data_IF_962415291262
#
_entry.id   IF_962415291262
#
_cell.length_a   1.000
_cell.length_b   1.000
_cell.length_c   1.000
_cell.angle_alpha   90.00
_cell.angle_beta   90.00
_cell.angle_gamma   90.00
#
_symmetry.space_group_name_H-M   'P 1'
#
loop_
_entity.id
_entity.type
_entity.pdbx_description
1 polymer ?
2 non-polymer ?
3 water ?
#
# COMPACT_ATOMS: atom_id res chain seq x y z
N UNK A 4 -25.75 -11.68 -28.23
CA UNK A 4 -24.83 -12.43 -27.34
C UNK A 4 -24.11 -11.47 -26.38
N UNK A 5 -23.89 -11.93 -25.15
CA UNK A 5 -23.25 -11.11 -24.12
C UNK A 5 -21.72 -11.14 -24.20
N UNK A 6 -21.15 -9.96 -24.46
CA UNK A 6 -19.71 -9.80 -24.58
C UNK A 6 -19.03 -9.22 -23.33
N UNK A 7 -19.82 -8.84 -22.33
CA UNK A 7 -19.24 -8.29 -21.11
C UNK A 7 -18.27 -9.28 -20.46
N UNK A 8 -18.62 -10.57 -20.43
CA UNK A 8 -17.62 -11.42 -19.78
C UNK A 8 -16.33 -11.56 -20.60
N UNK A 9 -16.44 -11.39 -21.91
CA UNK A 9 -15.28 -11.47 -22.80
C UNK A 9 -14.40 -10.24 -22.57
N UNK A 10 -15.03 -9.08 -22.42
CA UNK A 10 -14.28 -7.85 -22.16
C UNK A 10 -13.55 -7.96 -20.83
N UNK A 11 -14.21 -8.50 -19.81
CA UNK A 11 -13.57 -8.64 -18.51
C UNK A 11 -12.32 -9.50 -18.58
N UNK A 12 -12.40 -10.60 -19.32
CA UNK A 12 -11.25 -11.48 -19.47
C UNK A 12 -10.07 -10.75 -20.10
N UNK A 13 -10.34 -9.88 -21.07
CA UNK A 13 -9.25 -9.15 -21.70
C UNK A 13 -8.64 -8.16 -20.74
N UNK A 14 -9.48 -7.46 -19.98
CA UNK A 14 -8.95 -6.51 -19.01
C UNK A 14 -8.10 -7.23 -17.97
N UNK A 15 -8.53 -8.43 -17.58
CA UNK A 15 -7.81 -9.23 -16.58
C UNK A 15 -6.47 -9.67 -17.10
N UNK A 16 -6.42 -10.00 -18.39
CA UNK A 16 -5.19 -10.42 -19.03
C UNK A 16 -4.23 -9.24 -19.02
N UNK A 17 -4.70 -8.07 -19.42
CA UNK A 17 -3.86 -6.87 -19.43
C UNK A 17 -3.43 -6.57 -17.98
N UNK A 18 -4.36 -6.78 -17.06
CA UNK A 18 -4.10 -6.55 -15.66
C UNK A 18 -2.94 -7.43 -15.20
N UNK A 19 -3.04 -8.73 -15.49
CA UNK A 19 -1.99 -9.69 -15.10
C UNK A 19 -0.61 -9.30 -15.59
N UNK A 20 -0.53 -8.77 -16.82
CA UNK A 20 0.76 -8.41 -17.38
C UNK A 20 1.46 -7.27 -16.64
N UNK A 21 0.68 -6.43 -15.95
CA UNK A 21 1.27 -5.36 -15.17
C UNK A 21 1.32 -5.78 -13.70
N UNK A 22 0.52 -6.76 -13.33
CA UNK A 22 0.45 -7.24 -11.96
C UNK A 22 1.73 -7.86 -11.43
N UNK A 23 2.39 -8.68 -12.24
CA UNK A 23 3.61 -9.35 -11.79
C UNK A 23 4.44 -9.89 -12.93
N UNK A 24 5.72 -10.13 -12.66
CA UNK A 24 6.63 -10.65 -13.67
C UNK A 24 6.09 -11.98 -14.15
N UNK A 25 6.37 -12.32 -15.40
CA UNK A 25 5.92 -13.58 -15.97
C UNK A 25 6.80 -14.75 -15.51
N UNK A 26 6.19 -15.79 -14.96
CA UNK A 26 6.95 -16.96 -14.54
C UNK A 26 6.68 -18.11 -15.51
N UNK A 27 7.40 -19.22 -15.33
CA UNK A 27 7.27 -20.39 -16.21
C UNK A 27 5.84 -20.87 -16.45
N UNK A 28 5.07 -21.04 -15.38
CA UNK A 28 3.70 -21.49 -15.50
C UNK A 28 2.90 -20.50 -16.33
N UNK A 29 3.06 -19.22 -16.04
CA UNK A 29 2.35 -18.16 -16.76
C UNK A 29 2.76 -18.09 -18.22
N UNK A 30 4.03 -18.31 -18.51
CA UNK A 30 4.48 -18.29 -19.90
C UNK A 30 3.75 -19.38 -20.67
N UNK A 31 3.62 -20.56 -20.04
CA UNK A 31 2.92 -21.68 -20.67
C UNK A 31 1.47 -21.37 -20.93
N UNK A 32 0.76 -20.79 -19.96
CA UNK A 32 -0.63 -20.48 -20.20
C UNK A 32 -0.83 -19.32 -21.18
N UNK A 33 0.18 -18.47 -21.34
CA UNK A 33 0.09 -17.36 -22.27
C UNK A 33 0.50 -17.80 -23.68
N UNK A 34 1.09 -18.99 -23.81
CA UNK A 34 1.50 -19.46 -25.12
C UNK A 34 0.91 -20.80 -25.54
N UNK A 35 -0.07 -21.27 -24.78
CA UNK A 35 -0.74 -22.54 -25.10
C UNK A 35 -1.39 -22.44 -26.48
N UNK A 36 -1.83 -23.58 -27.00
CA UNK A 36 -2.46 -23.62 -28.30
C UNK A 36 -3.76 -22.83 -28.28
N UNK A 37 -4.44 -22.82 -27.14
CA UNK A 37 -5.70 -22.07 -27.01
C UNK A 37 -5.37 -20.58 -26.97
N UNK A 38 -4.26 -20.25 -26.30
CA UNK A 38 -3.81 -18.86 -26.19
C UNK A 38 -3.32 -18.32 -27.55
N UNK A 39 -2.72 -19.18 -28.38
CA UNK A 39 -2.24 -18.74 -29.70
C UNK A 39 -3.40 -18.30 -30.56
N UNK A 40 -4.54 -18.97 -30.40
CA UNK A 40 -5.73 -18.64 -31.16
C UNK A 40 -6.22 -17.24 -30.76
N UNK A 41 -6.23 -16.98 -29.46
CA UNK A 41 -6.66 -15.71 -28.96
C UNK A 41 -5.81 -14.55 -29.51
N UNK A 42 -4.49 -14.67 -29.38
CA UNK A 42 -3.58 -13.63 -29.87
C UNK A 42 -3.72 -13.38 -31.37
N UNK A 43 -3.80 -14.46 -32.16
CA UNK A 43 -3.93 -14.34 -33.61
C UNK A 43 -5.17 -13.51 -33.94
N UNK A 44 -6.28 -13.87 -33.31
CA UNK A 44 -7.55 -13.19 -33.51
C UNK A 44 -7.46 -11.74 -33.06
N UNK A 45 -6.81 -11.50 -31.92
CA UNK A 45 -6.69 -10.15 -31.43
C UNK A 45 -5.83 -9.32 -32.40
N UNK A 46 -4.79 -9.95 -32.96
CA UNK A 46 -3.89 -9.28 -33.88
C UNK A 46 -4.56 -8.87 -35.19
N UNK A 47 -5.71 -9.46 -35.49
CA UNK A 47 -6.42 -9.12 -36.71
C UNK A 47 -7.11 -7.76 -36.61
N UNK A 48 -7.20 -7.22 -35.40
CA UNK A 48 -7.79 -5.90 -35.23
C UNK A 48 -6.67 -4.98 -35.69
N UNK A 49 -6.94 -4.15 -36.69
CA UNK A 49 -5.90 -3.25 -37.22
C UNK A 49 -5.20 -2.42 -36.15
N UNK A 50 -5.97 -1.87 -35.22
CA UNK A 50 -5.40 -1.04 -34.13
C UNK A 50 -4.45 -1.82 -33.19
N UNK A 51 -4.63 -3.14 -33.09
CA UNK A 51 -3.82 -3.95 -32.18
C UNK A 51 -2.62 -4.72 -32.78
N UNK A 52 -2.67 -4.97 -34.09
CA UNK A 52 -1.63 -5.74 -34.78
C UNK A 52 -0.18 -5.61 -34.35
N UNK A 53 0.38 -4.41 -34.46
CA UNK A 53 1.78 -4.19 -34.12
C UNK A 53 2.19 -4.55 -32.69
N UNK A 54 1.45 -4.07 -31.70
CA UNK A 54 1.79 -4.40 -30.32
C UNK A 54 1.56 -5.89 -30.00
N UNK A 55 0.48 -6.45 -30.53
CA UNK A 55 0.18 -7.86 -30.31
C UNK A 55 1.31 -8.74 -30.83
N UNK A 56 1.77 -8.47 -32.06
CA UNK A 56 2.86 -9.26 -32.64
C UNK A 56 4.15 -9.09 -31.85
N UNK A 57 4.30 -7.96 -31.17
CA UNK A 57 5.50 -7.75 -30.37
C UNK A 57 5.33 -8.58 -29.10
N UNK A 58 4.09 -8.62 -28.61
CA UNK A 58 3.79 -9.37 -27.41
C UNK A 58 4.01 -10.84 -27.59
N UNK A 59 3.38 -11.42 -28.62
CA UNK A 59 3.50 -12.85 -28.83
C UNK A 59 4.83 -13.33 -29.38
N UNK A 60 5.50 -12.50 -30.17
CA UNK A 60 6.80 -12.89 -30.71
C UNK A 60 7.78 -12.96 -29.54
N UNK A 61 7.62 -12.08 -28.56
CA UNK A 61 8.46 -12.05 -27.38
C UNK A 61 8.19 -13.28 -26.53
N UNK A 62 6.92 -13.56 -26.26
CA UNK A 62 6.54 -14.72 -25.45
C UNK A 62 6.88 -16.04 -26.14
N UNK A 63 6.70 -16.11 -27.45
CA UNK A 63 7.04 -17.34 -28.17
C UNK A 63 8.56 -17.51 -28.30
N UNK A 64 9.28 -16.40 -28.27
CA UNK A 64 10.74 -16.46 -28.37
C UNK A 64 11.41 -16.97 -27.11
N UNK A 65 10.69 -16.95 -25.99
CA UNK A 65 11.24 -17.42 -24.72
C UNK A 65 11.40 -18.93 -24.76
N UNK A 66 12.62 -19.43 -24.99
CA UNK A 66 12.80 -20.86 -25.05
C UNK A 66 13.73 -21.46 -24.00
N UNK A 67 14.34 -20.61 -23.18
CA UNK A 67 15.22 -21.05 -22.09
C UNK A 67 15.02 -20.10 -20.91
N UNK A 68 15.49 -20.49 -19.73
CA UNK A 68 15.32 -19.66 -18.54
C UNK A 68 16.04 -18.33 -18.61
N UNK A 69 17.12 -18.26 -19.39
CA UNK A 69 17.87 -17.00 -19.50
C UNK A 69 16.98 -15.92 -20.08
N UNK A 70 16.28 -16.24 -21.16
CA UNK A 70 15.40 -15.29 -21.81
C UNK A 70 14.25 -14.93 -20.88
N UNK A 71 13.77 -15.91 -20.11
CA UNK A 71 12.68 -15.68 -19.18
C UNK A 71 13.13 -14.73 -18.06
N UNK A 72 14.34 -14.96 -17.54
CA UNK A 72 14.91 -14.12 -16.48
C UNK A 72 15.15 -12.71 -17.01
N UNK A 73 15.40 -12.63 -18.31
CA UNK A 73 15.64 -11.34 -18.94
C UNK A 73 14.34 -10.52 -18.98
N UNK A 74 13.21 -11.19 -19.21
CA UNK A 74 11.92 -10.49 -19.25
C UNK A 74 11.55 -10.06 -17.84
N UNK A 75 11.80 -10.94 -16.86
CA UNK A 75 11.50 -10.66 -15.47
C UNK A 75 12.34 -9.50 -15.00
N UNK A 76 13.54 -9.38 -15.57
CA UNK A 76 14.45 -8.30 -15.20
C UNK A 76 13.93 -6.99 -15.77
N UNK A 77 13.32 -7.07 -16.95
CA UNK A 77 12.75 -5.90 -17.61
C UNK A 77 11.63 -5.38 -16.74
N UNK A 78 10.83 -6.33 -16.25
CA UNK A 78 9.70 -6.01 -15.40
C UNK A 78 10.12 -5.27 -14.13
N UNK A 79 11.07 -5.87 -13.40
CA UNK A 79 11.57 -5.29 -12.16
C UNK A 79 12.29 -3.97 -12.36
N UNK A 80 13.20 -3.93 -13.33
CA UNK A 80 13.95 -2.71 -13.58
C UNK A 80 13.12 -1.60 -14.19
N UNK A 81 11.85 -1.89 -14.41
CA UNK A 81 10.94 -0.92 -15.02
C UNK A 81 9.84 -0.47 -14.06
N UNK A 82 9.28 -1.41 -13.31
CA UNK A 82 8.18 -1.12 -12.40
C UNK A 82 8.49 -1.20 -10.91
N UNK A 83 9.34 -2.14 -10.52
CA UNK A 83 9.68 -2.31 -9.12
C UNK A 83 10.81 -1.44 -8.55
N UNK A 84 11.62 -0.84 -9.42
CA UNK A 84 12.71 0.02 -8.96
C UNK A 84 12.14 1.30 -8.33
N UNK A 85 12.14 2.39 -9.09
CA UNK A 85 11.60 3.64 -8.59
C UNK A 85 12.40 4.78 -9.19
N UNK A 86 13.07 4.49 -10.31
CA UNK A 86 13.92 5.46 -11.03
C UNK A 86 15.12 4.73 -11.65
N UNK A 89 12.07 3.16 -13.26
CA UNK A 89 12.04 4.29 -14.18
C UNK A 89 10.65 4.59 -14.75
N UNK A 90 9.70 3.67 -14.57
CA UNK A 90 8.34 3.88 -15.06
C UNK A 90 7.31 3.20 -14.15
N UNK A 91 7.16 3.68 -12.91
CA UNK A 91 6.19 3.08 -12.01
C UNK A 91 4.79 3.15 -12.59
N UNK A 92 4.04 2.04 -12.51
CA UNK A 92 2.66 1.96 -13.03
C UNK A 92 1.58 2.60 -12.15
N UNK A 93 1.91 3.70 -11.49
CA UNK A 93 0.94 4.39 -10.65
C UNK A 93 0.45 5.67 -11.31
N UNK A 94 -0.87 5.79 -11.44
CA UNK A 94 -1.51 6.94 -12.07
C UNK A 94 -1.10 8.28 -11.47
N UNK A 95 -1.07 8.36 -10.15
CA UNK A 95 -0.72 9.59 -9.46
C UNK A 95 0.62 10.15 -9.93
N UNK A 96 1.54 9.28 -10.32
CA UNK A 96 2.87 9.69 -10.78
C UNK A 96 2.90 10.33 -12.17
N UNK A 97 1.77 10.38 -12.86
CA UNK A 97 1.70 10.98 -14.19
C UNK A 97 0.58 12.00 -14.31
N UNK A 98 -0.15 12.19 -13.22
CA UNK A 98 -1.26 13.16 -13.17
C UNK A 98 -0.98 14.22 -12.11
N UNK A 105 -11.83 15.26 -11.86
CA UNK A 105 -12.58 15.72 -10.69
C UNK A 105 -13.26 14.53 -10.00
N UNK A 106 -13.92 13.69 -10.79
CA UNK A 106 -14.59 12.50 -10.27
C UNK A 106 -13.57 11.37 -10.12
N UNK A 107 -12.30 11.75 -10.14
CA UNK A 107 -11.17 10.82 -10.03
C UNK A 107 -11.01 10.27 -8.62
N UNK A 108 -10.68 11.17 -7.68
CA UNK A 108 -10.48 10.77 -6.31
C UNK A 108 -11.65 10.06 -5.65
N UNK A 109 -12.86 10.33 -6.10
CA UNK A 109 -14.02 9.69 -5.49
C UNK A 109 -14.27 8.25 -5.95
N UNK A 110 -13.61 7.86 -7.04
CA UNK A 110 -13.78 6.50 -7.55
C UNK A 110 -12.74 5.59 -6.89
N UNK A 111 -11.86 6.18 -6.09
CA UNK A 111 -10.83 5.43 -5.38
C UNK A 111 -11.40 4.76 -4.15
N UNK A 112 -12.55 5.25 -3.70
CA UNK A 112 -13.20 4.69 -2.53
C UNK A 112 -13.71 3.28 -2.83
N UNK A 113 -14.23 3.08 -4.04
CA UNK A 113 -14.76 1.78 -4.41
C UNK A 113 -13.67 0.77 -4.78
N UNK A 115 -10.70 0.52 -3.36
CA UNK A 115 -10.10 0.02 -2.12
C UNK A 115 -10.94 -1.15 -1.63
N UNK A 116 -12.26 -1.01 -1.72
CA UNK A 116 -13.15 -2.08 -1.29
C UNK A 116 -12.94 -3.31 -2.16
N UNK A 117 -12.84 -3.09 -3.48
CA UNK A 117 -12.63 -4.17 -4.43
C UNK A 117 -11.23 -4.76 -4.22
N UNK A 118 -10.28 -3.91 -3.86
CA UNK A 118 -8.92 -4.35 -3.63
C UNK A 118 -8.84 -5.22 -2.37
N UNK A 119 -9.68 -4.91 -1.40
CA UNK A 119 -9.74 -5.65 -0.15
C UNK A 119 -10.46 -6.98 -0.34
N UNK A 120 -11.48 -6.96 -1.17
CA UNK A 120 -12.28 -8.15 -1.45
C UNK A 120 -11.64 -9.08 -2.47
N UNK A 121 -11.16 -8.53 -3.58
CA UNK A 121 -10.55 -9.35 -4.62
C UNK A 121 -9.28 -10.02 -4.11
N UNK A 122 -8.72 -9.48 -3.04
CA UNK A 122 -7.49 -10.01 -2.49
C UNK A 122 -6.48 -10.25 -3.61
N UNK A 123 -6.53 -9.36 -4.60
CA UNK A 123 -5.62 -9.42 -5.73
C UNK A 123 -4.26 -8.96 -5.22
N UNK A 124 -3.22 -9.66 -5.66
CA UNK A 124 -1.87 -9.35 -5.21
C UNK A 124 -1.01 -8.78 -6.33
N UNK A 125 -0.43 -7.61 -6.08
CA UNK A 125 0.43 -6.96 -7.05
C UNK A 125 1.86 -7.09 -6.54
N UNK A 126 2.74 -7.65 -7.35
CA UNK A 126 4.14 -7.81 -7.00
C UNK A 126 4.65 -6.42 -6.63
N UNK A 127 5.42 -6.32 -5.55
CA UNK A 127 5.94 -5.02 -5.12
C UNK A 127 7.10 -5.10 -4.13
N UNK A 128 7.91 -4.05 -4.14
CA UNK A 128 9.05 -3.95 -3.23
C UNK A 128 8.71 -3.08 -2.03
N UNK A 129 7.51 -2.50 -2.04
CA UNK A 129 7.03 -1.66 -0.95
C UNK A 129 6.71 -2.54 0.25
N UNK A 130 6.91 -2.02 1.46
CA UNK A 130 6.60 -2.84 2.62
C UNK A 130 5.09 -2.86 2.80
N UNK A 131 4.57 -3.91 3.44
CA UNK A 131 3.14 -4.04 3.70
C UNK A 131 2.66 -2.95 4.67
N UNK A 132 1.48 -2.37 4.41
CA UNK A 132 0.93 -1.32 5.28
C UNK A 132 0.79 -1.80 6.74
N UNK A 133 0.36 -3.05 6.92
CA UNK A 133 0.19 -3.60 8.26
C UNK A 133 1.51 -3.81 8.99
N UNK A 134 2.62 -3.78 8.26
CA UNK A 134 3.93 -3.94 8.84
C UNK A 134 4.41 -2.65 9.53
N UNK A 135 3.71 -1.55 9.26
CA UNK A 135 4.04 -0.24 9.83
C UNK A 135 3.78 -0.29 11.35
N UNK A 136 4.77 0.11 12.15
CA UNK A 136 4.65 0.09 13.62
C UNK A 136 3.39 0.81 14.14
N UNK A 137 3.01 1.92 13.50
CA UNK A 137 1.84 2.64 13.96
C UNK A 137 0.57 1.80 13.85
N UNK A 138 0.51 0.94 12.84
CA UNK A 138 -0.65 0.08 12.65
C UNK A 138 -0.63 -1.07 13.63
N UNK A 140 0.73 -0.99 16.70
CA UNK A 140 0.42 -0.46 18.02
C UNK A 140 -1.07 -0.18 18.11
N UNK A 141 -1.67 0.27 17.02
CA UNK A 141 -3.10 0.55 17.03
C UNK A 141 -3.84 -0.77 17.15
N UNK A 142 -3.31 -1.81 16.49
CA UNK A 142 -3.91 -3.13 16.55
C UNK A 142 -3.80 -3.67 17.97
N UNK A 144 -3.63 -1.95 20.63
CA UNK A 144 -4.58 -1.19 21.45
C UNK A 144 -5.92 -1.88 21.37
N UNK A 145 -6.30 -2.27 20.17
CA UNK A 145 -7.56 -2.95 19.97
C UNK A 145 -7.60 -4.28 20.74
N UNK A 146 -6.55 -5.10 20.61
CA UNK A 146 -6.49 -6.37 21.30
C UNK A 146 -6.63 -6.22 22.81
N UNK A 147 -6.05 -5.16 23.36
CA UNK A 147 -6.11 -4.91 24.81
C UNK A 147 -7.51 -5.04 25.39
N UNK A 148 -8.52 -4.61 24.64
CA UNK A 148 -9.90 -4.66 25.15
C UNK A 148 -10.86 -5.59 24.42
N UNK A 149 -10.38 -6.28 23.39
CA UNK A 149 -11.24 -7.19 22.63
C UNK A 149 -10.57 -8.52 22.35
N UNK A 150 -9.74 -8.98 23.29
CA UNK A 150 -9.03 -10.23 23.09
C UNK A 150 -8.53 -10.84 24.40
N UNK A 151 -8.30 -12.15 24.38
CA UNK A 151 -7.82 -12.86 25.56
C UNK A 151 -6.36 -12.46 25.80
N UNK A 152 -5.92 -12.48 27.05
CA UNK A 152 -4.56 -12.12 27.39
C UNK A 152 -3.52 -12.83 26.53
N UNK A 153 -3.79 -14.09 26.18
CA UNK A 153 -2.85 -14.87 25.40
C UNK A 153 -2.73 -14.39 23.98
N UNK A 154 -3.80 -13.85 23.41
CA UNK A 154 -3.71 -13.35 22.04
C UNK A 154 -2.87 -12.08 22.03
N UNK A 155 -2.98 -11.28 23.08
CA UNK A 155 -2.24 -10.04 23.21
C UNK A 155 -0.76 -10.34 23.41
N UNK A 156 -0.49 -11.29 24.30
CA UNK A 156 0.89 -11.68 24.59
C UNK A 156 1.53 -12.20 23.31
N UNK A 157 0.82 -13.13 22.67
CA UNK A 157 1.31 -13.72 21.44
C UNK A 157 1.69 -12.67 20.42
N UNK A 158 0.80 -11.72 20.19
CA UNK A 158 1.09 -10.67 19.22
C UNK A 158 2.30 -9.82 19.61
N UNK A 159 2.46 -9.53 20.90
CA UNK A 159 3.61 -8.70 21.30
C UNK A 159 4.92 -9.43 21.06
N UNK A 160 5.02 -10.65 21.55
CA UNK A 160 6.24 -11.43 21.38
C UNK A 160 6.55 -11.72 19.92
N UNK A 161 5.52 -12.07 19.17
CA UNK A 161 5.64 -12.41 17.76
C UNK A 161 5.90 -11.28 16.78
N UNK A 162 5.08 -10.23 16.83
CA UNK A 162 5.20 -9.12 15.88
C UNK A 162 5.85 -7.81 16.27
N UNK A 163 5.99 -7.54 17.57
CA UNK A 163 6.58 -6.29 18.04
C UNK A 163 7.94 -6.43 18.70
N UNK A 164 7.98 -7.15 19.81
CA UNK A 164 9.21 -7.36 20.56
C UNK A 164 10.28 -8.07 19.73
N UNK A 165 9.87 -8.68 18.63
CA UNK A 165 10.81 -9.40 17.78
C UNK A 165 11.75 -8.52 16.96
N UNK A 166 11.34 -7.29 16.66
CA UNK A 166 12.17 -6.41 15.85
C UNK A 166 12.34 -4.99 16.37
N UNK A 167 11.61 -4.63 17.42
CA UNK A 167 11.69 -3.27 17.92
C UNK A 167 13.09 -2.77 18.31
N UNK A 168 13.91 -3.63 18.93
CA UNK A 168 15.25 -3.19 19.31
C UNK A 168 16.11 -2.90 18.09
N UNK A 169 15.98 -3.71 17.05
CA UNK A 169 16.75 -3.47 15.83
C UNK A 169 16.37 -2.09 15.31
N UNK A 170 15.07 -1.80 15.30
CA UNK A 170 14.54 -0.53 14.85
C UNK A 170 15.04 0.62 15.71
N UNK A 171 14.97 0.47 17.03
CA UNK A 171 15.44 1.52 17.92
C UNK A 171 16.92 1.82 17.71
N UNK A 172 17.69 0.79 17.39
CA UNK A 172 19.12 0.97 17.18
C UNK A 172 19.39 1.85 15.96
N UNK A 173 18.70 1.57 14.86
CA UNK A 173 18.88 2.33 13.64
C UNK A 173 18.31 3.73 13.81
N UNK A 174 17.14 3.80 14.43
CA UNK A 174 16.48 5.08 14.67
C UNK A 174 17.42 5.99 15.45
N UNK A 175 18.00 5.46 16.52
CA UNK A 175 18.91 6.22 17.37
C UNK A 175 20.12 6.77 16.58
N UNK A 176 20.48 6.07 15.50
CA UNK A 176 21.59 6.50 14.66
C UNK A 176 21.26 7.64 13.68
N UNK A 177 20.00 7.76 13.30
CA UNK A 177 19.57 8.79 12.35
C UNK A 177 18.86 9.99 12.98
N UNK A 178 18.46 9.85 14.24
CA UNK A 178 17.73 10.90 14.95
C UNK A 178 18.64 11.86 15.73
N UNK A 179 19.09 12.92 15.06
CA UNK A 179 19.97 13.91 15.69
C UNK A 179 19.37 14.56 16.93
N UNK A 180 18.16 15.12 16.83
CA UNK A 180 17.52 15.76 17.96
C UNK A 180 17.14 14.76 19.06
N UNK A 181 16.65 13.59 18.64
CA UNK A 181 16.29 12.53 19.58
C UNK A 181 14.87 12.37 20.12
N UNK A 182 13.90 13.08 19.55
CA UNK A 182 12.52 12.97 20.03
C UNK A 182 11.88 11.65 19.67
N UNK A 183 12.00 11.25 18.40
CA UNK A 183 11.44 9.99 17.96
C UNK A 183 12.17 8.78 18.51
N UNK A 184 13.44 8.94 18.87
CA UNK A 184 14.19 7.85 19.46
C UNK A 184 13.61 7.64 20.85
N UNK A 185 13.23 8.75 21.48
CA UNK A 185 12.65 8.70 22.82
C UNK A 185 11.28 8.03 22.78
N UNK A 186 10.55 8.26 21.69
CA UNK A 186 9.24 7.65 21.54
C UNK A 186 9.44 6.15 21.34
N UNK A 187 10.36 5.79 20.45
CA UNK A 187 10.65 4.38 20.18
C UNK A 187 11.19 3.66 21.41
N UNK A 188 12.05 4.34 22.15
CA UNK A 188 12.64 3.79 23.38
C UNK A 188 11.56 3.54 24.43
N UNK A 189 10.65 4.50 24.57
CA UNK A 189 9.56 4.37 25.53
C UNK A 189 8.62 3.25 25.10
N UNK A 190 8.46 3.09 23.79
CA UNK A 190 7.59 2.04 23.26
C UNK A 190 8.11 0.66 23.64
N UNK A 191 9.40 0.40 23.41
CA UNK A 191 9.97 -0.91 23.75
C UNK A 191 9.87 -1.19 25.25
N UNK A 192 10.21 -0.19 26.05
CA UNK A 192 10.16 -0.36 27.49
C UNK A 192 8.74 -0.60 27.94
N UNK A 193 7.78 -0.07 27.20
CA UNK A 193 6.38 -0.22 27.52
C UNK A 193 5.93 -1.64 27.17
N UNK A 194 6.36 -2.09 25.99
CA UNK A 194 6.05 -3.41 25.51
C UNK A 194 6.64 -4.48 26.41
N UNK A 195 7.90 -4.30 26.82
CA UNK A 195 8.56 -5.27 27.69
C UNK A 195 7.85 -5.39 29.04
N UNK A 196 7.54 -4.26 29.66
CA UNK A 196 6.84 -4.28 30.95
C UNK A 196 5.45 -4.94 30.79
N UNK A 197 4.83 -4.74 29.64
CA UNK A 197 3.51 -5.30 29.38
C UNK A 197 3.60 -6.83 29.21
N UNK A 198 4.66 -7.30 28.56
CA UNK A 198 4.85 -8.73 28.35
C UNK A 198 5.11 -9.37 29.71
N UNK A 199 5.79 -8.61 30.58
CA UNK A 199 6.12 -9.07 31.92
C UNK A 199 4.88 -9.27 32.77
N UNK A 200 3.84 -8.47 32.50
CA UNK A 200 2.59 -8.57 33.25
C UNK A 200 1.73 -9.66 32.61
N UNK A 201 1.75 -9.73 31.28
CA UNK A 201 0.96 -10.70 30.55
C UNK A 201 1.31 -12.16 30.79
N UNK A 202 2.60 -12.50 30.81
CA UNK A 202 3.01 -13.89 31.01
C UNK A 202 2.42 -14.53 32.27
N UNK A 203 2.62 -13.92 33.45
CA UNK A 203 2.08 -14.48 34.69
C UNK A 203 0.56 -14.60 34.60
N UNK A 204 -0.09 -13.56 34.07
CA UNK A 204 -1.54 -13.52 33.93
C UNK A 204 -2.06 -14.66 33.06
N UNK A 205 -1.36 -14.97 31.96
CA UNK A 205 -1.77 -16.05 31.08
C UNK A 205 -1.48 -17.45 31.67
N UNK A 206 -0.27 -17.64 32.15
CA UNK A 206 0.14 -18.91 32.73
C UNK A 206 -0.84 -19.46 33.76
N UNK A 207 -1.40 -18.54 34.55
CA UNK A 207 -2.34 -18.88 35.61
C UNK A 207 -3.64 -19.59 35.15
N UNK A 208 -4.04 -19.39 33.89
CA UNK A 208 -5.28 -20.01 33.42
C UNK A 208 -5.17 -21.49 33.09
N UNK A 209 -3.96 -22.05 33.23
CA UNK A 209 -3.73 -23.47 32.97
C UNK A 209 -3.96 -24.23 34.28
N UNK A 210 -4.26 -23.49 35.35
CA UNK A 210 -4.49 -24.07 36.67
C UNK A 210 -5.95 -24.38 36.95
N UNK B 5 -10.22 -3.83 33.21
CA UNK B 5 -9.94 -3.05 34.46
C UNK B 5 -8.75 -2.14 34.24
N UNK B 6 -7.64 -2.73 33.79
CA UNK B 6 -6.43 -1.96 33.54
C UNK B 6 -6.25 -1.87 32.03
N UNK B 7 -6.96 -2.72 31.31
CA UNK B 7 -6.88 -2.77 29.86
C UNK B 7 -7.21 -1.48 29.13
N UNK B 8 -8.28 -0.76 29.54
CA UNK B 8 -8.57 0.49 28.81
C UNK B 8 -7.40 1.47 28.91
N UNK B 9 -6.74 1.51 30.07
CA UNK B 9 -5.60 2.39 30.23
C UNK B 9 -4.48 1.92 29.29
N UNK B 10 -4.28 0.61 29.21
CA UNK B 10 -3.25 0.07 28.33
C UNK B 10 -3.57 0.38 26.88
N UNK B 11 -4.83 0.24 26.49
CA UNK B 11 -5.23 0.55 25.12
C UNK B 11 -4.86 2.01 24.84
N UNK B 12 -5.16 2.88 25.80
CA UNK B 12 -4.90 4.30 25.68
C UNK B 12 -3.41 4.61 25.45
N UNK B 13 -2.53 3.91 26.15
CA UNK B 13 -1.09 4.14 26.01
C UNK B 13 -0.63 3.67 24.62
N UNK B 14 -1.16 2.54 24.16
CA UNK B 14 -0.81 2.03 22.85
C UNK B 14 -1.30 2.96 21.75
N UNK B 15 -2.47 3.55 21.94
CA UNK B 15 -3.03 4.47 20.95
C UNK B 15 -2.16 5.71 20.85
N UNK B 16 -1.79 6.27 21.99
CA UNK B 16 -0.93 7.45 22.02
C UNK B 16 0.39 7.13 21.30
N UNK B 17 1.04 6.03 21.66
CA UNK B 17 2.31 5.67 21.01
C UNK B 17 2.10 5.49 19.52
N UNK B 18 0.98 4.88 19.15
CA UNK B 18 0.66 4.65 17.74
C UNK B 18 0.56 5.98 17.00
N UNK B 19 -0.20 6.91 17.59
CA UNK B 19 -0.38 8.22 16.98
C UNK B 19 0.95 8.90 16.71
N UNK B 20 1.90 8.78 17.62
CA UNK B 20 3.21 9.41 17.42
C UNK B 20 3.99 8.89 16.20
N UNK B 21 3.71 7.65 15.77
CA UNK B 21 4.41 7.10 14.61
C UNK B 21 3.53 7.16 13.37
N UNK B 22 2.24 7.37 13.58
CA UNK B 22 1.27 7.40 12.50
C UNK B 22 1.44 8.56 11.52
N UNK B 23 1.73 9.74 12.06
CA UNK B 23 1.90 10.94 11.26
C UNK B 23 2.57 12.03 12.09
N UNK B 24 3.10 13.03 11.40
CA UNK B 24 3.77 14.15 12.03
C UNK B 24 2.73 14.87 12.89
N UNK B 25 3.20 15.64 13.87
CA UNK B 25 2.33 16.35 14.80
C UNK B 25 1.95 17.77 14.36
N UNK B 26 0.66 18.01 14.13
CA UNK B 26 0.22 19.36 13.73
C UNK B 26 -0.28 20.17 14.94
N UNK B 27 -0.60 21.44 14.72
CA UNK B 27 -1.06 22.33 15.79
C UNK B 27 -2.14 21.76 16.70
N UNK B 28 -3.19 21.22 16.11
CA UNK B 28 -4.27 20.64 16.89
C UNK B 28 -3.74 19.51 17.78
N UNK B 29 -2.96 18.60 17.21
CA UNK B 29 -2.42 17.48 18.00
C UNK B 29 -1.50 18.01 19.10
N UNK B 30 -0.60 18.92 18.77
CA UNK B 30 0.30 19.48 19.78
C UNK B 30 -0.48 20.01 20.99
N UNK B 31 -1.58 20.71 20.73
CA UNK B 31 -2.42 21.24 21.79
C UNK B 31 -3.02 20.10 22.62
N UNK B 32 -3.33 18.98 21.97
CA UNK B 32 -3.90 17.83 22.67
C UNK B 32 -2.84 17.15 23.54
N UNK B 33 -1.60 17.11 23.05
CA UNK B 33 -0.49 16.47 23.76
C UNK B 33 0.16 17.31 24.86
N UNK B 34 -0.22 18.58 24.96
CA UNK B 34 0.37 19.45 25.96
C UNK B 34 -0.65 20.09 26.90
N UNK B 35 -1.91 19.66 26.80
CA UNK B 35 -2.96 20.19 27.68
C UNK B 35 -2.74 19.70 29.11
N UNK B 36 -3.51 20.26 30.05
CA UNK B 36 -3.41 19.88 31.45
C UNK B 36 -3.64 18.39 31.66
N UNK B 37 -4.69 17.88 31.03
CA UNK B 37 -5.02 16.47 31.13
C UNK B 37 -3.92 15.58 30.58
N UNK B 38 -3.14 16.12 29.66
CA UNK B 38 -2.04 15.39 29.03
C UNK B 38 -0.79 15.52 29.86
N UNK B 39 -0.65 16.67 30.53
CA UNK B 39 0.52 16.92 31.35
C UNK B 39 0.56 15.95 32.53
N UNK B 40 -0.59 15.75 33.17
CA UNK B 40 -0.69 14.83 34.29
C UNK B 40 -0.34 13.44 33.81
N UNK B 41 -0.89 13.08 32.65
CA UNK B 41 -0.64 11.78 32.04
C UNK B 41 0.86 11.52 31.91
N UNK B 42 1.55 12.44 31.23
CA UNK B 42 2.98 12.31 31.02
C UNK B 42 3.71 12.16 32.36
N UNK B 43 3.28 12.92 33.36
CA UNK B 43 3.89 12.88 34.70
C UNK B 43 3.72 11.48 35.30
N UNK B 44 2.51 10.94 35.21
CA UNK B 44 2.26 9.61 35.74
C UNK B 44 3.16 8.59 35.02
N UNK B 45 3.21 8.66 33.70
CA UNK B 45 4.07 7.73 32.96
C UNK B 45 5.52 7.89 33.37
N UNK B 46 5.94 9.11 33.69
CA UNK B 46 7.34 9.34 34.07
C UNK B 46 7.72 8.72 35.41
N UNK B 47 6.72 8.52 36.27
CA UNK B 47 6.97 7.94 37.58
C UNK B 47 7.57 6.55 37.51
N UNK B 48 7.44 5.88 36.36
CA UNK B 48 8.01 4.54 36.20
C UNK B 48 9.48 4.70 35.80
N UNK B 49 10.38 4.20 36.64
CA UNK B 49 11.83 4.28 36.40
C UNK B 49 12.29 3.97 34.98
N UNK B 50 11.69 2.96 34.35
CA UNK B 50 12.08 2.58 33.01
C UNK B 50 11.55 3.52 31.93
N UNK B 51 10.61 4.40 32.29
CA UNK B 51 10.01 5.34 31.33
C UNK B 51 10.48 6.79 31.54
N UNK B 52 10.91 7.12 32.77
CA UNK B 52 11.34 8.47 33.12
C UNK B 52 12.14 9.29 32.11
N UNK B 53 13.27 8.76 31.66
CA UNK B 53 14.12 9.48 30.72
C UNK B 53 13.45 9.75 29.37
N UNK B 54 12.81 8.74 28.81
CA UNK B 54 12.13 8.88 27.53
C UNK B 54 10.93 9.81 27.67
N UNK B 55 10.20 9.70 28.78
CA UNK B 55 9.05 10.57 28.95
C UNK B 55 9.47 12.03 29.09
N UNK B 56 10.61 12.29 29.72
CA UNK B 56 11.06 13.67 29.89
C UNK B 56 11.52 14.27 28.57
N UNK B 57 12.17 13.47 27.73
CA UNK B 57 12.62 13.95 26.43
C UNK B 57 11.40 14.34 25.59
N UNK B 58 10.41 13.45 25.54
CA UNK B 58 9.18 13.67 24.77
C UNK B 58 8.39 14.90 25.22
N UNK B 59 8.17 14.99 26.53
CA UNK B 59 7.41 16.08 27.13
C UNK B 59 8.12 17.43 27.09
N UNK B 60 9.44 17.43 27.23
CA UNK B 60 10.16 18.69 27.21
C UNK B 60 10.21 19.21 25.77
N UNK B 61 10.29 18.30 24.81
CA UNK B 61 10.31 18.69 23.41
C UNK B 61 8.97 19.31 23.04
N UNK B 62 7.88 18.59 23.32
CA UNK B 62 6.55 19.10 22.99
C UNK B 62 6.23 20.42 23.71
N UNK B 63 6.68 20.58 24.94
CA UNK B 63 6.43 21.81 25.67
C UNK B 63 7.28 22.97 25.14
N UNK B 64 8.34 22.65 24.41
CA UNK B 64 9.22 23.67 23.84
C UNK B 64 8.81 24.18 22.47
N UNK B 65 7.72 23.68 21.91
CA UNK B 65 7.27 24.15 20.60
C UNK B 65 6.35 25.34 20.83
N UNK B 66 6.85 26.54 20.62
CA UNK B 66 6.05 27.74 20.83
C UNK B 66 5.68 28.50 19.56
N UNK B 67 6.39 28.21 18.47
CA UNK B 67 6.10 28.87 17.19
C UNK B 67 5.97 27.88 16.03
N UNK B 68 5.75 28.42 14.84
CA UNK B 68 5.60 27.61 13.65
C UNK B 68 6.88 26.90 13.25
N UNK B 69 8.01 27.59 13.37
CA UNK B 69 9.28 27.00 13.01
C UNK B 69 9.62 25.80 13.88
N UNK B 70 9.20 25.84 15.14
CA UNK B 70 9.46 24.74 16.07
C UNK B 70 8.67 23.50 15.68
N UNK B 71 7.40 23.70 15.34
CA UNK B 71 6.54 22.60 14.94
C UNK B 71 6.98 22.05 13.58
N UNK B 72 7.41 22.93 12.69
CA UNK B 72 7.85 22.53 11.36
C UNK B 72 9.15 21.69 11.40
N UNK B 73 10.05 22.00 12.33
CA UNK B 73 11.29 21.26 12.44
C UNK B 73 11.02 19.82 12.93
N UNK B 74 10.19 19.68 13.95
CA UNK B 74 9.85 18.36 14.46
C UNK B 74 9.27 17.52 13.31
N UNK B 75 8.40 18.12 12.53
CA UNK B 75 7.80 17.43 11.40
C UNK B 75 8.90 17.04 10.41
N UNK B 76 9.88 17.92 10.22
CA UNK B 76 10.96 17.60 9.28
C UNK B 76 11.68 16.35 9.78
N UNK B 77 11.79 16.22 11.09
CA UNK B 77 12.42 15.04 11.69
C UNK B 77 11.59 13.81 11.36
N UNK B 78 10.28 13.93 11.50
CA UNK B 78 9.39 12.82 11.20
C UNK B 78 9.55 12.39 9.74
N UNK B 79 9.46 13.36 8.82
CA UNK B 79 9.59 13.08 7.39
C UNK B 79 10.98 12.54 7.04
N UNK B 80 12.00 13.18 7.58
CA UNK B 80 13.36 12.75 7.30
C UNK B 80 13.66 11.37 7.82
N UNK B 81 12.99 10.97 8.90
CA UNK B 81 13.23 9.66 9.48
C UNK B 81 12.33 8.56 8.94
N UNK B 82 11.05 8.85 8.74
CA UNK B 82 10.12 7.80 8.31
C UNK B 82 9.50 7.84 6.90
N UNK B 83 9.58 8.95 6.19
CA UNK B 83 8.98 9.01 4.88
C UNK B 83 9.99 8.98 3.73
N UNK B 84 11.20 8.47 3.98
CA UNK B 84 12.20 8.43 2.92
C UNK B 84 12.80 7.03 2.71
N UNK B 85 13.17 6.35 3.80
CA UNK B 85 13.75 5.02 3.70
C UNK B 85 15.21 4.99 3.28
N UNK B 89 17.82 7.28 7.39
CA UNK B 89 16.41 6.90 7.37
C UNK B 89 16.14 5.63 8.18
N UNK B 90 14.90 5.53 8.68
CA UNK B 90 14.49 4.37 9.47
C UNK B 90 13.01 4.11 9.26
N UNK B 91 12.65 3.58 8.09
CA UNK B 91 11.25 3.30 7.82
C UNK B 91 10.75 2.33 8.87
N UNK B 92 9.64 2.70 9.55
CA UNK B 92 9.00 1.93 10.62
C UNK B 92 8.27 0.66 10.20
N UNK B 93 8.81 -0.07 9.23
CA UNK B 93 8.17 -1.31 8.78
C UNK B 93 8.96 -2.51 9.28
N UNK B 94 8.28 -3.36 10.04
CA UNK B 94 8.86 -4.57 10.62
C UNK B 94 9.77 -5.37 9.69
N UNK B 95 9.31 -5.60 8.46
CA UNK B 95 10.06 -6.37 7.48
C UNK B 95 11.44 -5.83 7.12
N UNK B 96 11.66 -4.53 7.32
CA UNK B 96 12.95 -3.93 7.00
C UNK B 96 14.02 -4.22 8.07
N UNK B 97 13.61 -4.82 9.18
CA UNK B 97 14.54 -5.14 10.26
C UNK B 97 14.54 -6.61 10.63
N UNK B 98 13.44 -7.31 10.31
CA UNK B 98 13.33 -8.73 10.62
C UNK B 98 13.14 -9.53 9.34
N UNK B 108 2.59 -13.95 10.94
CA UNK B 108 2.18 -14.60 9.71
C UNK B 108 0.66 -14.55 9.47
N UNK B 109 -0.09 -15.29 10.29
CA UNK B 109 -1.55 -15.32 10.17
C UNK B 109 -2.17 -14.12 10.88
N UNK B 110 -1.42 -13.53 11.81
CA UNK B 110 -1.92 -12.38 12.54
C UNK B 110 -1.65 -11.09 11.75
N UNK B 111 -1.35 -11.26 10.47
CA UNK B 111 -1.12 -10.13 9.57
C UNK B 111 -2.43 -9.96 8.81
N UNK B 112 -3.17 -11.07 8.69
CA UNK B 112 -4.46 -11.05 8.02
C UNK B 112 -5.44 -10.45 8.99
N UNK B 113 -5.30 -10.81 10.26
CA UNK B 113 -6.18 -10.29 11.30
C UNK B 113 -6.01 -8.77 11.33
N UNK B 115 -4.87 -7.05 8.67
CA UNK B 115 -5.34 -6.59 7.37
C UNK B 115 -6.79 -6.16 7.50
N UNK B 116 -7.60 -7.03 8.10
CA UNK B 116 -9.01 -6.71 8.30
C UNK B 116 -9.12 -5.48 9.20
N UNK B 117 -8.31 -5.44 10.25
CA UNK B 117 -8.29 -4.31 11.17
C UNK B 117 -7.99 -3.01 10.41
N UNK B 118 -7.02 -3.07 9.50
CA UNK B 118 -6.65 -1.92 8.70
C UNK B 118 -7.84 -1.44 7.87
N UNK B 119 -8.47 -2.38 7.18
CA UNK B 119 -9.63 -2.07 6.35
C UNK B 119 -10.75 -1.47 7.19
N UNK B 120 -10.97 -2.03 8.38
CA UNK B 120 -12.03 -1.58 9.28
C UNK B 120 -11.79 -0.22 9.94
N UNK B 121 -10.62 -0.06 10.55
CA UNK B 121 -10.26 1.17 11.26
C UNK B 121 -10.28 2.46 10.45
N UNK B 122 -10.02 2.37 9.15
CA UNK B 122 -10.01 3.57 8.33
C UNK B 122 -8.84 4.43 8.83
N UNK B 123 -7.91 3.78 9.51
CA UNK B 123 -6.73 4.45 10.04
C UNK B 123 -5.56 4.29 9.07
N UNK B 124 -5.15 5.38 8.45
CA UNK B 124 -4.00 5.29 7.57
C UNK B 124 -2.89 6.25 8.01
N UNK B 125 -1.67 5.76 7.89
CA UNK B 125 -0.49 6.51 8.27
C UNK B 125 -0.07 7.50 7.20
N UNK B 126 0.71 8.50 7.58
CA UNK B 126 1.21 9.48 6.64
C UNK B 126 2.19 8.65 5.82
N UNK B 127 2.15 8.83 4.50
CA UNK B 127 3.01 8.06 3.62
C UNK B 127 3.28 8.75 2.29
N UNK B 128 4.49 8.60 1.76
CA UNK B 128 4.81 9.19 0.47
C UNK B 128 4.63 8.10 -0.58
N UNK B 129 4.24 6.91 -0.13
CA UNK B 129 4.00 5.78 -1.02
C UNK B 129 2.77 6.03 -1.86
N UNK B 130 2.83 5.63 -3.14
CA UNK B 130 1.65 5.83 -4.00
C UNK B 130 0.51 4.91 -3.51
N UNK B 131 -0.72 5.33 -3.76
CA UNK B 131 -1.90 4.57 -3.36
C UNK B 131 -1.97 3.25 -4.13
N UNK B 132 -2.13 2.12 -3.41
CA UNK B 132 -2.21 0.82 -4.07
C UNK B 132 -3.24 0.73 -5.20
N UNK B 133 -4.41 1.34 -5.01
CA UNK B 133 -5.42 1.31 -6.06
C UNK B 133 -5.05 2.21 -7.23
N UNK B 134 -3.86 2.81 -7.19
CA UNK B 134 -3.42 3.68 -8.29
C UNK B 134 -2.53 2.91 -9.26
N UNK B 135 -2.37 1.63 -8.96
CA UNK B 135 -1.56 0.72 -9.77
C UNK B 135 -2.40 0.28 -10.97
N UNK B 136 -1.83 0.41 -12.16
CA UNK B 136 -2.50 0.04 -13.41
C UNK B 136 -3.12 -1.34 -13.33
N UNK B 137 -2.38 -2.31 -12.78
CA UNK B 137 -2.88 -3.66 -12.64
C UNK B 137 -4.20 -3.66 -11.88
N UNK B 138 -4.26 -2.87 -10.82
CA UNK B 138 -5.46 -2.77 -10.00
C UNK B 138 -6.61 -2.12 -10.76
N UNK B 140 -7.08 -1.98 -13.99
CA UNK B 140 -7.57 -2.86 -15.05
C UNK B 140 -8.36 -4.01 -14.44
N UNK B 141 -7.88 -4.55 -13.33
CA UNK B 141 -8.57 -5.63 -12.65
C UNK B 141 -9.95 -5.17 -12.19
N UNK B 142 -10.01 -3.91 -11.75
CA UNK B 142 -11.26 -3.33 -11.27
C UNK B 142 -12.19 -3.08 -12.47
N UNK B 144 -12.30 -4.83 -15.12
CA UNK B 144 -12.81 -6.14 -15.51
C UNK B 144 -14.02 -6.41 -14.62
N UNK B 145 -13.94 -5.96 -13.36
CA UNK B 145 -15.05 -6.16 -12.45
C UNK B 145 -16.23 -5.27 -12.87
N UNK B 146 -15.94 -4.04 -13.29
CA UNK B 146 -17.02 -3.16 -13.72
C UNK B 146 -17.77 -3.68 -14.97
N UNK B 147 -17.05 -4.29 -15.90
CA UNK B 147 -17.68 -4.81 -17.11
C UNK B 147 -18.94 -5.65 -16.85
N UNK B 148 -18.88 -6.53 -15.86
CA UNK B 148 -20.03 -7.39 -15.56
C UNK B 148 -20.82 -7.01 -14.32
N UNK B 149 -20.39 -5.99 -13.58
CA UNK B 149 -21.12 -5.62 -12.37
C UNK B 149 -21.58 -4.17 -12.28
N UNK B 150 -21.51 -3.44 -13.39
CA UNK B 150 -21.93 -2.05 -13.38
C UNK B 150 -22.57 -1.60 -14.70
N UNK B 151 -23.26 -0.47 -14.65
CA UNK B 151 -23.91 0.09 -15.85
C UNK B 151 -22.81 0.56 -16.82
N UNK B 152 -23.12 0.63 -18.10
CA UNK B 152 -22.15 1.07 -19.09
C UNK B 152 -21.63 2.46 -18.77
N UNK B 153 -22.49 3.32 -18.22
CA UNK B 153 -22.11 4.67 -17.86
C UNK B 153 -21.02 4.67 -16.81
N UNK B 154 -21.10 3.76 -15.84
CA UNK B 154 -20.08 3.67 -14.80
C UNK B 154 -18.77 3.19 -15.45
N UNK B 155 -18.86 2.20 -16.34
CA UNK B 155 -17.66 1.70 -17.02
C UNK B 155 -16.99 2.80 -17.85
N UNK B 156 -17.76 3.48 -18.70
CA UNK B 156 -17.22 4.53 -19.55
C UNK B 156 -16.58 5.63 -18.70
N UNK B 157 -17.33 6.12 -17.72
CA UNK B 157 -16.84 7.16 -16.84
C UNK B 157 -15.50 6.78 -16.24
N UNK B 158 -15.38 5.56 -15.75
CA UNK B 158 -14.12 5.10 -15.17
C UNK B 158 -12.95 5.07 -16.18
N UNK B 159 -13.22 4.64 -17.41
CA UNK B 159 -12.15 4.58 -18.41
C UNK B 159 -11.66 5.99 -18.71
N UNK B 160 -12.60 6.92 -18.91
CA UNK B 160 -12.26 8.30 -19.22
C UNK B 160 -11.57 9.03 -18.08
N UNK B 161 -12.10 8.84 -16.88
CA UNK B 161 -11.56 9.49 -15.69
C UNK B 161 -10.26 8.93 -15.12
N UNK B 162 -10.21 7.62 -14.90
CA UNK B 162 -9.03 7.00 -14.28
C UNK B 162 -8.01 6.29 -15.17
N UNK B 163 -8.36 5.93 -16.39
CA UNK B 163 -7.42 5.22 -17.25
C UNK B 163 -6.94 6.03 -18.44
N UNK B 164 -7.84 6.34 -19.36
CA UNK B 164 -7.51 7.10 -20.55
C UNK B 164 -6.89 8.48 -20.25
N UNK B 165 -7.05 8.95 -19.03
CA UNK B 165 -6.52 10.26 -18.67
C UNK B 165 -5.01 10.29 -18.46
N UNK B 166 -4.37 9.14 -18.32
CA UNK B 166 -2.93 9.15 -18.09
C UNK B 166 -2.10 8.09 -18.80
N UNK B 167 -2.73 7.11 -19.43
CA UNK B 167 -1.95 6.07 -20.10
C UNK B 167 -0.94 6.63 -21.09
N UNK B 168 -1.39 7.56 -21.93
CA UNK B 168 -0.48 8.14 -22.92
C UNK B 168 0.84 8.58 -22.30
N UNK B 169 0.77 9.27 -21.15
CA UNK B 169 1.97 9.74 -20.47
C UNK B 169 2.82 8.55 -20.03
N UNK B 170 2.18 7.60 -19.37
CA UNK B 170 2.84 6.39 -18.89
C UNK B 170 3.53 5.72 -20.08
N UNK B 171 2.79 5.53 -21.18
CA UNK B 171 3.33 4.91 -22.37
C UNK B 171 4.57 5.69 -22.87
N UNK B 172 4.43 7.01 -22.95
CA UNK B 172 5.53 7.85 -23.40
C UNK B 172 6.80 7.62 -22.57
N UNK B 173 6.66 7.64 -21.24
CA UNK B 173 7.81 7.43 -20.39
C UNK B 173 8.32 6.00 -20.42
N UNK B 174 7.43 5.08 -20.77
CA UNK B 174 7.76 3.66 -20.85
C UNK B 174 8.63 3.42 -22.10
N UNK B 175 8.42 4.22 -23.14
CA UNK B 175 9.18 4.07 -24.37
C UNK B 175 10.61 4.63 -24.23
N UNK B 176 10.91 5.22 -23.08
CA UNK B 176 12.23 5.77 -22.83
C UNK B 176 12.96 4.92 -21.78
N UNK B 177 12.30 3.87 -21.31
CA UNK B 177 12.89 3.02 -20.28
C UNK B 177 12.96 1.56 -20.70
N UNK B 178 12.07 1.16 -21.61
CA UNK B 178 12.04 -0.23 -22.05
C UNK B 178 12.77 -0.45 -23.36
N UNK B 179 14.03 -0.88 -23.26
CA UNK B 179 14.87 -1.13 -24.44
C UNK B 179 14.28 -2.26 -25.28
N UNK B 180 13.92 -3.35 -24.63
CA UNK B 180 13.34 -4.50 -25.31
C UNK B 180 12.03 -4.15 -26.00
N UNK B 181 11.15 -3.43 -25.30
CA UNK B 181 9.88 -3.04 -25.89
C UNK B 181 8.67 -3.91 -25.60
N UNK B 182 8.83 -4.97 -24.83
CA UNK B 182 7.71 -5.83 -24.52
C UNK B 182 6.61 -5.09 -23.76
N UNK B 183 7.00 -4.47 -22.65
CA UNK B 183 6.04 -3.76 -21.82
C UNK B 183 5.55 -2.47 -22.46
N UNK B 184 6.32 -1.94 -23.39
CA UNK B 184 5.89 -0.73 -24.09
C UNK B 184 4.74 -1.16 -25.01
N UNK B 185 4.86 -2.37 -25.56
CA UNK B 185 3.86 -2.91 -26.46
C UNK B 185 2.60 -3.25 -25.65
N UNK B 186 2.77 -3.78 -24.45
CA UNK B 186 1.62 -4.10 -23.60
C UNK B 186 0.83 -2.81 -23.29
N UNK B 187 1.54 -1.76 -22.88
CA UNK B 187 0.93 -0.47 -22.59
C UNK B 187 0.20 0.07 -23.82
N UNK B 188 0.86 -0.02 -24.97
CA UNK B 188 0.30 0.46 -26.25
C UNK B 188 -1.01 -0.26 -26.56
N UNK B 189 -1.02 -1.58 -26.38
CA UNK B 189 -2.21 -2.38 -26.62
C UNK B 189 -3.29 -1.98 -25.61
N UNK B 190 -2.90 -1.79 -24.36
CA UNK B 190 -3.85 -1.41 -23.33
C UNK B 190 -4.59 -0.12 -23.71
N UNK B 191 -3.85 0.89 -24.15
CA UNK B 191 -4.47 2.16 -24.54
C UNK B 191 -5.38 1.96 -25.76
N UNK B 192 -4.89 1.22 -26.75
CA UNK B 192 -5.68 0.93 -27.95
C UNK B 192 -6.94 0.18 -27.57
N UNK B 193 -6.80 -0.79 -26.67
CA UNK B 193 -7.95 -1.56 -26.22
C UNK B 193 -8.93 -0.61 -25.51
N UNK B 194 -8.40 0.25 -24.65
CA UNK B 194 -9.23 1.21 -23.93
C UNK B 194 -9.97 2.16 -24.86
N UNK B 195 -9.28 2.69 -25.88
CA UNK B 195 -9.90 3.62 -26.83
C UNK B 195 -11.05 2.95 -27.55
N UNK B 196 -10.80 1.75 -28.06
CA UNK B 196 -11.84 1.04 -28.77
C UNK B 196 -13.00 0.73 -27.83
N UNK B 197 -12.70 0.40 -26.58
CA UNK B 197 -13.76 0.08 -25.65
C UNK B 197 -14.58 1.34 -25.36
N UNK B 198 -13.91 2.47 -25.27
CA UNK B 198 -14.59 3.75 -25.02
C UNK B 198 -15.53 4.08 -26.19
N UNK B 199 -15.11 3.76 -27.41
CA UNK B 199 -15.92 4.03 -28.60
C UNK B 199 -17.14 3.12 -28.69
N UNK B 200 -17.10 1.99 -28.00
CA UNK B 200 -18.23 1.07 -28.02
C UNK B 200 -19.20 1.50 -26.94
N UNK B 201 -18.65 2.04 -25.86
CA UNK B 201 -19.42 2.52 -24.71
C UNK B 201 -20.12 3.85 -24.92
N UNK B 202 -19.50 4.77 -25.66
CA UNK B 202 -20.11 6.09 -25.88
C UNK B 202 -21.54 6.06 -26.42
N UNK B 203 -21.77 5.38 -27.55
CA UNK B 203 -23.15 5.34 -28.07
C UNK B 203 -24.11 4.68 -27.10
N UNK B 204 -23.68 3.57 -26.47
CA UNK B 204 -24.52 2.85 -25.52
C UNK B 204 -24.98 3.81 -24.40
N UNK B 205 -24.02 4.48 -23.79
CA UNK B 205 -24.29 5.42 -22.72
C UNK B 205 -25.13 6.59 -23.24
N UNK B 206 -24.84 7.04 -24.45
CA UNK B 206 -25.59 8.15 -25.05
C UNK B 206 -27.06 7.73 -25.31
N UNK B 207 -27.29 6.48 -25.71
CA UNK B 207 -28.66 6.03 -25.96
C UNK B 207 -29.50 6.18 -24.69
N UNK B 208 -28.90 5.81 -23.57
CA UNK B 208 -29.55 5.86 -22.26
C UNK B 208 -29.86 7.28 -21.79
N UNK B 209 -29.08 8.25 -22.24
CA UNK B 209 -29.32 9.64 -21.85
C UNK B 209 -30.38 10.24 -22.76
N UNK B 210 -30.43 9.79 -24.00
CA UNK B 210 -31.43 10.29 -24.94
C UNK B 210 -32.80 9.71 -24.58
N UNK B 211 -32.78 8.54 -23.93
CA UNK B 211 -33.99 7.86 -23.51
C UNK B 211 -34.45 8.30 -22.13
N UNK B 212 -33.50 8.48 -21.22
CA UNK B 212 -33.81 8.90 -19.85
C UNK B 212 -34.05 10.40 -19.76
N UNK B 213 -34.15 11.06 -20.91
CA UNK B 213 -34.37 12.49 -20.95
C UNK B 213 -35.72 12.77 -21.60
N UNK B 214 -36.11 11.89 -22.51
CA UNK B 214 -37.37 12.03 -23.23
C UNK B 214 -38.56 11.42 -22.49
#
# INVERSE_FOLDING_TARGET
MSQVDINPARALVYQLLSSLFAREVDEQRLKELTSEAAQQFWEQLSLEANFTQSVDKIRSTLNGIKDDEALLELAADYCGLFLVGTKHSASPYASLYLSGEDEPLLFGEQHQQXSEFLHQSKLQVQSHFPEPADHLAVXLAYXAHLCCHSENSVQLSFLQTCVNSWLAKFINHLTQCNKNGFYSAVATLTLAWVKQDIAQLEPAVAIISLEHHHHHH
MSQVDINPARALVYQLLSSLFAREVDEQRLKELTSEAAQQFWEQLSLEANFTQSVDKIRSTLNGIKDDEALLELAADYCGLFLVGTKHSASPYASLYLSGEDEPLLFGEQHQQXSEFLHQSKLQVQSHFPEPADHLAVXLAYXAHLCCHSENSVQLSFLQTCVNSWLAKFINHLTQCNKNGFYSAVATLTLAWVKQDIAQLEPAVAIISLEHHHHHH
#
